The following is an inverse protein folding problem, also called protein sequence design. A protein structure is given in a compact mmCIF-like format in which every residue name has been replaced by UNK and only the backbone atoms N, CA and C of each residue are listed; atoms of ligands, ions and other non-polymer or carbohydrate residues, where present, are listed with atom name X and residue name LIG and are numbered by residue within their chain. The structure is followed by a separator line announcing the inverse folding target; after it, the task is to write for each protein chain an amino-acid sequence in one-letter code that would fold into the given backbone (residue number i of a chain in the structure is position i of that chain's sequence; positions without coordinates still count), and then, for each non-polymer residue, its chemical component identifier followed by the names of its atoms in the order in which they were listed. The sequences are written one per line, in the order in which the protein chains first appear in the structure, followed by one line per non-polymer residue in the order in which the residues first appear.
data_IF_008590785420
#
_entry.id   IF_008590785420
#
_cell.length_a   1.000
_cell.length_b   1.000
_cell.length_c   1.000
_cell.angle_alpha   90.00
_cell.angle_beta   90.00
_cell.angle_gamma   90.00
#
_symmetry.space_group_name_H-M   'P 1'
#
loop_
_entity.id
_entity.type
_entity.pdbx_description
1 polymer ?
#
# COMPACT_ATOMS: atom_id res chain seq x y z
N UNK A 1 -23.59 -10.62 10.57
CA UNK A 1 -22.56 -10.17 9.20
C UNK A 1 -21.86 -9.60 9.45
N UNK A 2 -20.79 -9.84 8.54
CA UNK A 2 -19.53 -8.69 8.41
C UNK A 2 -19.69 -7.08 8.39
N UNK A 3 -19.34 -6.46 8.98
CA UNK A 3 -19.88 -4.86 9.26
C UNK A 3 -19.04 -4.14 7.89
N UNK A 4 -18.07 -4.87 7.46
CA UNK A 4 -16.99 -4.52 6.55
C UNK A 4 -17.81 -5.10 5.33
N UNK A 5 -17.99 -4.73 3.99
CA UNK A 5 -18.28 -4.82 2.71
C UNK A 5 -16.89 -5.84 2.19
N UNK A 6 -15.65 -5.85 2.01
CA UNK A 6 -14.79 -6.06 1.99
C UNK A 6 -14.21 -7.62 3.13
N UNK A 7 -13.52 -8.46 2.60
CA UNK A 7 -13.39 -9.80 3.75
C UNK A 7 -11.89 -9.68 3.24
N UNK A 8 -11.14 -9.75 2.36
CA UNK A 8 -9.41 -9.59 2.43
C UNK A 8 -9.18 -8.63 1.49
N UNK A 9 -8.86 -7.43 1.75
CA UNK A 9 -8.00 -6.36 1.17
C UNK A 9 -6.81 -6.18 1.15
N UNK A 10 -5.78 -5.41 0.44
CA UNK A 10 -4.10 -5.22 0.43
C UNK A 10 -4.39 -3.52 0.38
N UNK A 11 -3.76 -3.38 1.28
CA UNK A 11 -3.82 -1.84 1.80
C UNK A 11 -2.14 -1.38 1.37
N UNK A 12 -1.87 -0.43 0.14
CA UNK A 12 -0.83 0.14 -0.23
C UNK A 12 -0.30 1.73 0.70
N UNK A 13 0.80 1.48 1.40
CA UNK A 13 1.14 3.38 2.35
C UNK A 13 2.05 3.66 1.26
N UNK A 14 2.55 4.76 0.89
CA UNK A 14 3.75 5.20 0.53
C UNK A 14 4.74 5.07 1.65
N UNK A 15 6.06 4.83 1.24
CA UNK A 15 6.86 5.60 2.52
C UNK A 15 6.75 6.67 3.75
N UNK A 16 6.46 7.94 2.48
CA UNK A 16 6.39 8.95 3.69
C UNK A 16 5.64 9.01 4.31
N UNK A 17 4.62 8.42 4.06
CA UNK A 17 3.41 8.21 5.04
C UNK A 17 3.92 7.96 6.90
N UNK A 18 5.20 6.93 6.73
CA UNK A 18 5.82 6.80 8.21
C UNK A 18 6.69 7.74 8.42
N UNK A 19 6.91 8.93 7.73
CA UNK A 19 8.06 9.48 8.26
C UNK A 19 7.29 10.87 9.28
N UNK A 20 6.38 11.32 9.40
CA UNK A 20 5.55 12.24 9.96
C UNK A 20 6.15 13.34 9.73
N UNK A 21 6.09 14.48 10.31
CA UNK A 21 7.12 16.12 9.50
C UNK A 21 7.94 16.31 9.71
N UNK A 22 8.64 14.96 9.79
CA UNK A 22 10.21 14.85 9.32
C UNK A 22 10.31 14.82 7.78
N UNK A 23 11.58 15.20 7.27
CA UNK A 23 11.75 15.18 5.83
C UNK A 23 12.13 13.85 5.36
N UNK A 24 12.56 12.77 6.38
CA UNK A 24 13.05 11.71 6.48
C UNK A 24 12.74 10.76 7.21
N UNK A 25 13.20 9.17 7.20
CA UNK A 25 13.00 8.64 8.25
C UNK A 25 11.72 7.73 8.62
N UNK A 26 11.21 7.40 10.16
CA UNK A 26 10.60 6.50 9.89
C UNK A 26 10.11 7.32 11.94
N UNK A 27 8.99 7.57 11.78
CA UNK A 27 8.16 8.14 12.82
C UNK A 27 7.30 7.09 13.88
N UNK A 28 7.70 6.73 14.67
CA UNK A 28 7.24 5.65 16.10
C UNK A 28 5.94 6.41 15.82
N UNK A 29 5.45 7.65 16.50
CA UNK A 29 4.50 8.11 16.74
C UNK A 29 3.40 7.89 15.39
N UNK A 30 3.40 8.24 14.34
CA UNK A 30 3.00 7.83 13.00
C UNK A 30 2.93 6.34 12.79
N UNK A 31 3.41 5.65 13.00
CA UNK A 31 3.25 4.07 13.16
C UNK A 31 2.28 3.73 14.18
N UNK A 32 2.37 3.79 15.42
CA UNK A 32 1.62 3.96 16.22
C UNK A 32 -0.28 3.85 15.76
N UNK A 33 -0.06 5.28 15.43
CA UNK A 33 -1.64 6.05 15.03
C UNK A 33 -2.04 4.80 13.25
N UNK A 34 -1.46 4.43 12.81
CA UNK A 34 -1.56 3.70 11.97
C UNK A 34 -1.78 2.45 12.61
N UNK A 35 -1.22 2.05 13.04
CA UNK A 35 -1.45 0.47 14.23
C UNK A 35 -2.82 0.72 14.53
N UNK A 36 -3.14 1.42 15.38
CA UNK A 36 -4.33 1.75 15.91
C UNK A 36 -5.69 1.37 15.12
N UNK A 37 -5.68 2.42 13.53
CA UNK A 37 -6.63 2.14 12.73
C UNK A 37 -6.36 0.86 12.57
N UNK A 38 -5.30 0.11 12.04
CA UNK A 38 -5.64 -1.14 11.31
C UNK A 38 -6.04 -2.17 12.35
N UNK A 39 -5.67 -1.78 13.86
CA UNK A 39 -6.33 -3.29 14.99
C UNK A 39 -7.78 -2.93 15.06
N UNK A 40 -8.46 -1.75 14.68
CA UNK A 40 -9.72 -1.31 14.51
C UNK A 40 -10.64 -2.63 13.54
N UNK A 41 -9.87 -2.63 12.29
CA UNK A 41 -10.40 -3.54 11.50
C UNK A 41 -10.06 -4.91 11.11
N UNK A 42 -8.91 -5.52 11.72
CA UNK A 42 -8.25 -6.67 11.98
C UNK A 42 -9.31 -7.48 13.07
N UNK A 43 -9.91 -6.28 14.34
CA UNK A 43 -10.69 -7.11 15.10
C UNK A 43 -11.80 -7.38 14.69
N UNK A 44 -12.42 -6.55 14.01
CA UNK A 44 -13.64 -6.58 13.08
C UNK A 44 -13.65 -7.69 11.77
N UNK A 45 -12.40 -8.46 11.91
CA UNK A 45 -12.34 -9.49 11.14
C UNK A 45 -12.10 -9.32 9.35
N UNK A 46 -11.46 -8.19 9.28
CA UNK A 46 -10.43 -7.77 7.75
C UNK A 46 -9.32 -8.76 8.02
N UNK A 47 -9.21 -9.56 6.78
CA UNK A 47 -8.09 -10.34 6.41
C UNK A 47 -6.79 -8.99 5.55
N UNK A 48 -6.00 -8.50 6.15
CA UNK A 48 -5.66 -7.49 5.61
C UNK A 48 -4.10 -7.75 5.24
N UNK A 49 -3.57 -7.24 4.17
CA UNK A 49 -2.43 -7.00 3.24
C UNK A 49 -2.24 -6.00 3.58
N UNK A 50 -0.40 -5.79 3.48
CA UNK A 50 0.15 -4.41 3.39
C UNK A 50 1.66 -4.46 2.85
N UNK A 51 1.03 -3.57 1.67
CA UNK A 51 2.49 -3.08 0.66
C UNK A 51 3.00 -1.88 1.31
N UNK A 52 4.25 -1.58 1.53
CA UNK A 52 4.70 -0.04 2.39
C UNK A 52 5.74 -0.12 1.53
N UNK A 53 5.96 1.76 0.77
CA UNK A 53 7.08 2.01 -0.56
C UNK A 53 7.92 2.42 0.76
N UNK A 54 9.41 2.81 0.01
CA UNK A 54 10.71 2.74 0.50
C UNK A 54 11.28 4.19 0.56
N UNK A 55 10.29 5.56 -0.01
CA UNK A 55 10.44 6.18 -0.23
C UNK A 55 11.00 8.10 0.88
N UNK A 56 10.76 7.11 1.70
CA UNK A 56 10.98 8.06 3.61
C UNK A 56 12.36 7.54 3.60
N UNK A 57 13.00 6.56 3.51
CA UNK A 57 14.53 6.22 3.28
C UNK A 57 15.47 6.61 2.00
N UNK A 58 14.83 6.33 1.16
CA UNK A 58 15.69 5.87 -0.08
C UNK A 58 14.48 6.31 -1.24
N UNK A 59 14.60 7.16 -2.56
CA UNK A 59 13.99 7.17 -3.63
C UNK A 59 15.25 7.15 -4.91
N UNK A 60 14.69 5.18 -5.35
CA UNK A 60 15.75 5.01 -6.64
C UNK A 60 15.96 5.72 -7.35
N UNK A 61 14.67 6.70 -7.88
CA UNK A 61 14.95 7.71 -9.17
C UNK A 61 15.40 8.28 -8.97
N UNK A 62 15.79 9.27 -7.93
CA UNK A 62 16.40 9.93 -7.47
C UNK A 62 18.00 9.43 -7.18
N UNK A 63 18.29 8.78 -6.56
CA UNK A 63 19.44 8.52 -6.98
C UNK A 63 20.38 7.78 -8.33
N UNK A 64 19.16 7.21 -9.16
CA UNK A 64 19.76 7.29 -10.74
C UNK A 64 19.70 8.36 -11.20
N UNK A 65 18.85 9.36 -10.55
CA UNK A 65 19.07 10.39 -11.43
C UNK A 65 20.19 11.14 -11.26
N UNK A 66 21.40 11.13 -9.69
CA UNK A 66 22.48 11.80 -9.59
C UNK A 66 23.67 10.49 -10.10
N UNK A 67 23.21 9.74 -10.92
CA UNK A 67 24.61 8.84 -11.49
C UNK A 67 24.72 7.54 -11.34
N UNK A 68 23.68 6.87 -10.02
CA UNK A 68 24.02 5.42 -9.48
C UNK A 68 23.01 4.67 -10.57
N UNK A 69 23.85 3.65 -10.91
CA UNK A 69 22.87 2.57 -11.60
C UNK A 69 21.29 2.60 -11.50
N UNK A 70 20.57 1.96 -11.88
CA UNK A 70 18.90 2.32 -11.88
C UNK A 70 18.88 1.17 -10.99
N UNK A 71 19.58 -0.52 -11.43
CA UNK A 71 19.19 -1.56 -10.75
C UNK A 71 19.76 -1.76 -9.31
N UNK A 72 20.81 -0.99 -9.36
CA UNK A 72 21.23 -0.88 -7.59
C UNK A 72 20.57 -0.13 -6.93
N UNK A 73 20.00 0.86 -7.25
CA UNK A 73 19.16 2.37 -6.88
C UNK A 73 17.72 1.19 -6.22
N UNK A 74 17.14 0.85 -7.02
CA UNK A 74 15.99 0.35 -6.86
C UNK A 74 15.97 -1.08 -5.81
N UNK A 75 17.56 -1.90 -5.99
CA UNK A 75 17.53 -2.50 -4.57
C UNK A 75 17.87 -1.69 -3.28
N UNK A 76 17.81 -0.67 -3.12
CA UNK A 76 18.49 -0.43 -2.15
C UNK A 76 17.11 0.58 -1.90
N UNK A 77 16.16 0.85 -2.31
CA UNK A 77 14.69 1.11 -2.28
C UNK A 77 14.32 -0.12 -2.12
N UNK A 78 14.19 -1.32 -2.45
CA UNK A 78 13.61 -2.13 -1.65
C UNK A 78 14.33 -2.87 -0.71
N UNK A 79 15.23 -2.67 0.34
CA UNK A 79 15.90 -2.48 1.20
C UNK A 79 15.25 -1.46 2.10
N UNK A 80 15.17 -0.07 1.96
CA UNK A 80 14.17 0.94 2.74
C UNK A 80 12.48 0.14 2.79
N UNK A 81 12.23 -0.37 1.87
CA UNK A 81 10.88 -1.11 2.17
C UNK A 81 10.62 -2.15 3.12
N UNK A 82 11.87 -3.05 3.38
CA UNK A 82 11.71 -3.95 4.61
C UNK A 82 12.23 -3.47 5.76
N UNK A 83 12.96 -2.05 5.87
CA UNK A 83 13.26 -1.41 7.49
C UNK A 83 11.82 -0.66 7.83
N UNK A 84 10.98 -0.39 6.45
CA UNK A 84 9.66 0.26 6.91
C UNK A 84 8.30 -0.57 7.65
N UNK A 85 8.42 -2.28 6.78
CA UNK A 85 7.73 -3.05 7.06
C UNK A 85 8.24 -3.77 8.13
N UNK A 86 9.34 -3.75 9.05
CA UNK A 86 9.64 -4.35 10.12
C UNK A 86 9.40 -3.07 11.03
N UNK A 87 9.38 -2.00 11.22
CA UNK A 87 9.01 -0.97 11.32
C UNK A 87 7.47 -0.96 12.33
N UNK A 88 6.73 -1.19 11.02
CA UNK A 88 5.51 -1.19 10.97
C UNK A 88 4.75 -2.93 11.80
N UNK A 89 5.77 -3.84 11.62
CA UNK A 89 5.36 -4.96 12.54
C UNK A 89 5.51 -4.57 13.76
N UNK A 90 6.43 -4.14 14.28
CA UNK A 90 6.83 -3.38 15.91
C UNK A 90 5.29 -2.63 16.17
N UNK A 91 5.22 -1.97 15.43
CA UNK A 91 4.08 -0.79 15.70
C UNK A 91 3.21 -1.91 15.85
N UNK A 92 2.25 -3.13 14.88
CA UNK A 92 1.31 -3.56 14.98
C UNK A 92 0.86 -4.49 16.22
N UNK A 93 2.57 -5.27 16.09
CA UNK A 93 2.52 -6.20 17.34
C UNK A 93 2.06 -5.61 18.86
N UNK A 94 3.03 -4.28 18.96
CA UNK A 94 2.77 -3.32 20.44
C UNK A 94 0.88 -3.32 20.87
N UNK A 95 0.30 -2.95 19.65
CA UNK A 95 -0.90 -2.64 20.11
C UNK A 95 -2.01 -4.13 19.81
N UNK A 96 -1.40 -5.38 19.90
CA UNK A 96 -1.68 -6.72 19.95
C UNK A 96 -2.34 -7.53 18.46
N UNK A 97 -1.61 -6.91 17.28
CA UNK A 97 -2.15 -7.52 16.24
C UNK A 97 -0.90 -8.54 15.79
N UNK A 98 -1.34 -9.36 15.44
CA UNK A 98 -0.58 -10.86 14.88
C UNK A 98 -0.05 -10.12 14.02
N UNK A 99 1.46 -10.52 13.20
CA UNK A 99 1.53 -9.40 12.02
C UNK A 99 3.09 -10.68 11.37
N UNK A 100 3.22 -10.45 10.31
CA UNK A 100 4.29 -11.48 9.78
C UNK A 100 4.94 -10.27 8.37
N UNK A 101 5.92 -10.21 8.09
CA UNK A 101 6.69 -9.76 7.59
C UNK A 101 7.19 -10.94 6.40
N UNK A 102 6.72 -10.71 4.78
CA UNK A 102 7.31 -11.76 4.30
C UNK A 102 8.19 -10.64 2.83
N UNK A 103 9.11 -10.72 2.69
CA UNK A 103 9.96 -10.22 1.82
C UNK A 103 9.86 -11.27 0.66
N UNK A 104 10.78 -10.30 -1.01
CA UNK A 104 10.72 -11.05 -2.28
C UNK A 104 12.07 -11.12 -2.14
N UNK A 105 13.58 -10.63 -1.43
CA UNK A 105 14.77 -10.55 -1.19
C UNK A 105 14.50 -11.77 -0.29
N UNK A 106 16.04 -12.60 -0.46
CA UNK A 106 15.78 -13.72 0.87
C UNK A 106 17.07 -12.96 1.89
N UNK A 107 16.21 -13.08 3.37
CA UNK A 107 17.14 -12.52 4.58
C UNK A 107 16.12 -13.41 5.63
N UNK A 108 16.51 -14.55 5.59
CA UNK A 108 15.28 -15.45 6.42
C UNK A 108 15.97 -15.11 8.02
N UNK A 109 17.19 -14.37 8.48
CA UNK A 109 17.06 -14.16 10.35
C UNK A 109 16.23 -12.88 9.92
N UNK A 110 15.70 -12.24 9.29
CA UNK A 110 14.83 -10.70 9.69
C UNK A 110 13.32 -11.06 9.36
N UNK A 111 13.44 -11.63 8.09
CA UNK A 111 11.65 -11.75 7.78
C UNK A 111 11.80 -13.18 6.49
N UNK A 112 10.05 -13.70 6.71
CA UNK A 112 9.67 -14.77 6.17
C UNK A 112 10.21 -14.72 4.60
N UNK A 113 10.61 -15.38 4.21
CA UNK A 113 10.98 -15.54 2.76
C UNK A 113 9.21 -15.67 1.93
N UNK A 114 8.59 -14.75 0.79
CA UNK A 114 7.51 -14.89 0.26
C UNK A 114 7.12 -16.04 -0.33
N UNK A 115 6.03 -16.79 0.06
CA UNK A 115 5.85 -17.46 -0.38
C UNK A 115 3.90 -17.94 -0.20
N UNK A 116 3.40 -17.58 -1.52
CA UNK A 116 2.14 -16.96 -1.39
C UNK A 116 0.83 -18.00 -0.48
N UNK A 117 0.96 -19.66 -0.35
CA UNK A 117 -0.10 -20.56 0.42
C UNK A 117 0.46 -19.87 1.88
N UNK A 118 1.97 -19.90 2.11
CA UNK A 118 1.91 -18.74 3.68
C UNK A 118 1.40 -17.80 3.79
N UNK A 119 1.23 -16.75 2.68
CA UNK A 119 0.22 -15.16 3.09
C UNK A 119 -0.68 -15.52 3.32
N UNK A 120 -1.49 -16.13 2.36
CA UNK A 120 -2.77 -16.85 2.60
C UNK A 120 -3.22 -17.20 4.15
N UNK A 121 -2.44 -18.23 4.10
CA UNK A 121 -2.46 -19.29 5.79
C UNK A 121 -2.43 -18.11 6.77
N UNK A 122 -1.59 -17.26 6.80
CA UNK A 122 -1.48 -16.26 7.80
C UNK A 122 -2.97 -14.92 7.97
N UNK A 123 -3.18 -15.04 6.98
CA UNK A 123 -4.76 -14.01 6.44
C UNK A 123 -5.70 -14.87 6.98
N UNK A 124 -6.01 -15.99 6.69
CA UNK A 124 -6.94 -16.98 7.19
C UNK A 124 -6.75 -17.23 8.90
N UNK A 125 -5.61 -17.30 9.15
CA UNK A 125 -5.30 -16.92 10.52
C UNK A 125 -5.69 -15.69 11.51
N UNK A 126 -6.38 -14.46 10.75
CA UNK A 126 -6.66 -13.34 11.00
C UNK A 126 -5.16 -12.59 11.44
N UNK A 127 -3.88 -12.92 10.89
CA UNK A 127 -2.15 -12.26 11.07
C UNK A 127 -2.66 -11.27 9.78
N UNK A 128 -2.43 -9.90 9.99
CA UNK A 128 -1.87 -9.23 9.12
C UNK A 128 -0.52 -9.77 8.34
N UNK A 129 -0.18 -9.04 7.07
CA UNK A 129 0.86 -9.79 6.30
C UNK A 129 1.44 -8.18 5.28
N UNK A 130 2.62 -8.01 6.20
CA UNK A 130 3.47 -7.05 5.38
C UNK A 130 4.33 -7.83 4.09
N UNK A 131 4.26 -7.13 3.03
CA UNK A 131 4.85 -7.36 1.89
C UNK A 131 6.07 -6.31 1.90
N UNK A 132 7.65 -6.74 2.12
CA UNK A 132 8.24 -6.28 1.25
C UNK A 132 9.49 -6.33 0.29
N UNK A 133 10.32 -5.66 0.36
CA UNK A 133 11.20 -6.21 -0.82
C UNK A 133 10.93 -5.76 -2.38
N UNK A 134 9.36 -5.48 -2.31
CA UNK A 134 8.76 -4.95 -3.44
C UNK A 134 8.55 -6.41 -4.33
N UNK A 135 8.95 -6.24 -5.68
CA UNK A 135 8.50 -7.43 -6.28
C UNK A 135 9.79 -9.00 -6.50
N UNK A 136 11.05 -8.01 -6.02
CA UNK A 136 12.55 -8.79 -5.49
C UNK A 136 13.22 -8.31 -7.31
N UNK A 137 12.59 -7.57 -8.13
CA UNK A 137 12.84 -7.19 -9.14
C UNK A 137 13.25 -5.49 -9.71
N UNK A 138 14.43 -5.17 -10.37
CA UNK A 138 13.98 -3.66 -10.24
C UNK A 138 13.32 -3.18 -11.41
N UNK A 139 12.82 -1.91 -11.47
CA UNK A 139 12.40 -1.28 -12.71
C UNK A 139 10.50 -1.77 -12.05
N UNK A 140 10.46 -2.26 -10.88
CA UNK A 140 8.50 -2.12 -10.62
C UNK A 140 8.66 -1.73 -9.55
N UNK A 141 7.51 -0.49 -9.32
CA UNK A 141 7.51 0.29 -8.21
C UNK A 141 6.77 -0.82 -7.41
N UNK A 142 6.46 -0.08 -6.11
CA UNK A 142 5.20 -0.52 -5.21
C UNK A 142 3.96 -0.38 -5.25
N UNK A 143 4.04 0.15 -6.15
CA UNK A 143 2.55 0.21 -6.86
C UNK A 143 2.17 -1.46 -7.58
N UNK A 144 2.69 -1.56 -8.63
CA UNK A 144 3.09 -2.70 -9.07
C UNK A 144 2.77 -4.51 -8.02
N UNK A 145 3.67 -3.90 -7.13
CA UNK A 145 3.59 -4.88 -6.33
C UNK A 145 2.82 -4.87 -5.77
N UNK A 146 1.87 -4.01 -5.21
CA UNK A 146 0.42 -4.25 -4.58
C UNK A 146 -0.24 -4.79 -5.50
N UNK A 147 0.04 -4.43 -6.55
CA UNK A 147 -1.02 -5.02 -7.78
C UNK A 147 -0.94 -6.67 -7.63
N UNK A 148 0.01 -6.81 -7.74
CA UNK A 148 0.44 -8.37 -7.90
C UNK A 148 0.35 -9.10 -7.09
N UNK A 149 0.90 -8.33 -5.44
CA UNK A 149 0.11 -9.11 -4.08
C UNK A 149 -1.00 -9.66 -4.09
N UNK A 150 -1.68 -8.31 -4.37
CA UNK A 150 -3.25 -8.77 -4.38
C UNK A 150 -3.88 -9.53 -5.01
N UNK A 151 -3.62 -9.66 -6.07
CA UNK A 151 -4.17 -10.87 -7.27
C UNK A 151 -3.54 -12.06 -6.83
N UNK A 152 -2.49 -12.28 -6.30
CA UNK A 152 -1.62 -13.45 -5.51
C UNK A 152 -2.43 -14.53 -4.46
N UNK A 153 -2.94 -13.33 -3.88
CA UNK A 153 -3.43 -13.46 -2.45
C UNK A 153 -5.34 -13.55 -2.43
N UNK A 154 -6.22 -13.13 -3.67
CA UNK A 154 -6.58 -13.03 -4.07
C UNK A 154 -7.93 -12.23 -2.92
N UNK A 155 -7.06 -10.68 -2.95
CA UNK A 155 -7.95 -9.95 -2.59
C UNK A 155 -8.88 -9.29 -3.19
N UNK A 156 -10.03 -8.82 -2.42
CA UNK A 156 -10.93 -8.18 -2.95
C UNK A 156 -11.20 -6.71 -3.76
N UNK A 157 -10.33 -6.27 -3.45
CA UNK A 157 -9.73 -4.56 -3.62
C UNK A 157 -8.19 -3.91 -3.26
N UNK A 158 -7.71 -3.45 -3.51
CA UNK A 158 -6.54 -2.71 -3.70
C UNK A 158 -6.72 -1.43 -3.06
N UNK A 159 -6.62 -1.24 -1.61
CA UNK A 159 -6.81 0.55 -0.83
C UNK A 159 -5.57 1.21 -1.05
N UNK A 160 -5.13 2.28 -1.87
CA UNK A 160 -3.93 3.28 -2.12
C UNK A 160 -4.45 4.39 -0.91
N UNK A 161 -3.67 4.78 0.12
CA UNK A 161 -3.75 5.20 1.08
C UNK A 161 -2.63 6.58 0.80
N UNK A 162 -3.10 7.65 0.29
CA UNK A 162 -2.46 8.99 0.06
C UNK A 162 -2.86 9.96 0.78
N UNK A 163 -2.26 11.04 0.23
CA UNK A 163 -1.89 12.40 1.08
C UNK A 163 -3.51 13.13 0.67
N UNK A 164 -3.87 13.01 -0.40
CA UNK A 164 -5.18 13.92 -1.65
C UNK A 164 -6.63 12.75 -0.97
N UNK A 165 -7.78 12.81 -0.90
CA UNK A 165 -9.03 12.15 -1.10
C UNK A 165 -9.80 11.55 -1.95
N UNK A 166 -8.75 11.43 -2.90
CA UNK A 166 -9.16 10.47 -4.58
C UNK A 166 -8.48 10.97 -5.24
N UNK A 167 -8.69 10.33 -6.88
CA UNK A 167 -8.76 10.82 -8.19
C UNK A 167 -9.66 12.18 -8.41
N UNK A 168 -8.59 12.97 -9.28
CA UNK A 168 -9.07 14.33 -9.83
C UNK A 168 -9.13 14.15 -10.89
N UNK A 169 -9.73 15.58 -11.61
CA UNK A 169 -9.27 15.79 -13.44
C UNK A 169 -8.29 16.18 -13.30
N UNK A 170 -7.57 16.82 -12.73
CA UNK A 170 -6.48 17.76 -12.41
C UNK A 170 -5.60 17.39 -11.40
N UNK A 171 -4.28 18.15 -11.14
CA UNK A 171 -3.74 17.87 -9.43
C UNK A 171 -4.34 19.09 -8.57
N UNK A 172 -5.11 18.69 -7.85
CA UNK A 172 -6.03 20.01 -7.33
C UNK A 172 -4.94 20.61 -6.42
N UNK A 173 -3.79 20.65 -6.28
CA UNK A 173 -2.97 21.71 -5.44
C UNK A 173 -2.34 22.73 -6.60
N UNK A 174 -2.47 22.62 -7.86
CA UNK A 174 -2.10 23.20 -9.28
C UNK A 174 -3.34 23.79 -9.70
N UNK A 175 -4.82 23.58 -10.09
CA UNK A 175 -5.74 23.36 -10.51
C UNK A 175 -7.06 23.52 -9.06
N UNK A 176 -7.41 24.66 -9.04
CA UNK A 176 -8.06 24.67 -7.99
C UNK A 176 -9.84 24.59 -8.47
N UNK A 177 -9.80 24.32 -10.16
CA UNK A 177 -11.56 23.95 -10.80
C UNK A 177 -11.16 22.00 -10.79
N UNK A 178 -9.89 21.43 -10.18
CA UNK A 178 -9.99 20.20 -10.06
C UNK A 178 -11.17 19.64 -9.82
N UNK A 179 -11.73 18.71 -10.23
CA UNK A 179 -13.32 17.70 -9.71
C UNK A 179 -12.60 16.45 -8.78
N UNK A 180 -13.07 15.56 -7.96
CA UNK A 180 -12.81 14.47 -7.44
C UNK A 180 -13.99 13.87 -8.26
N UNK A 181 -13.35 12.26 -8.38
CA UNK A 181 -14.20 11.45 -9.11
C UNK A 181 -14.44 10.61 -7.74
N UNK A 182 -15.86 10.78 -7.82
CA UNK A 182 -16.50 9.74 -6.66
C UNK A 182 -16.17 7.67 -7.65
N UNK A 183 -16.82 7.21 -8.64
CA UNK A 183 -15.91 6.43 -9.11
C UNK A 183 -15.26 7.00 -11.13
N UNK A 184 -14.58 6.02 -10.92
CA UNK A 184 -13.61 6.46 -12.15
C UNK A 184 -13.30 4.70 -13.11
N UNK A 185 -13.33 4.31 -14.53
CA UNK A 185 -13.29 3.16 -15.25
C UNK A 185 -11.46 3.37 -15.12
N UNK A 186 -10.90 2.19 -15.58
CA UNK A 186 -9.53 1.95 -15.39
C UNK A 186 -9.09 2.59 -16.56
N UNK A 187 -9.82 2.18 -17.94
CA UNK A 187 -10.04 2.91 -19.35
C UNK A 187 -9.36 4.39 -18.90
N UNK A 188 -10.91 5.11 -18.48
CA UNK A 188 -10.56 6.46 -18.19
C UNK A 188 -8.99 6.82 -17.75
N UNK A 189 -8.75 6.38 -16.36
CA UNK A 189 -7.68 6.59 -15.78
C UNK A 189 -6.26 6.11 -16.73
N UNK A 190 -6.61 5.43 -17.80
CA UNK A 190 -5.56 5.32 -18.70
C UNK A 190 -5.07 6.26 -19.96
N UNK A 191 -6.27 6.68 -20.37
CA UNK A 191 -6.57 7.28 -21.75
C UNK A 191 -6.40 8.99 -21.18
N UNK A 192 -6.82 9.13 -19.90
CA UNK A 192 -6.73 10.33 -19.15
C UNK A 192 -4.95 10.83 -18.86
N UNK A 193 -4.43 9.67 -19.04
CA UNK A 193 -3.18 9.66 -17.75
C UNK A 193 -3.23 9.96 -16.61
N UNK A 194 -3.94 9.58 -15.77
CA UNK A 194 -4.34 10.06 -14.12
C UNK A 194 -3.45 9.46 -13.42
N UNK A 195 -2.30 10.16 -12.70
CA UNK A 195 -1.33 9.15 -12.16
C UNK A 195 -1.76 8.25 -10.95
N UNK A 196 -3.17 7.59 -11.05
CA UNK A 196 -3.55 6.93 -9.55
C UNK A 196 -2.62 5.70 -9.30
N UNK A 197 -1.79 5.01 -10.09
CA UNK A 197 -0.45 3.90 -9.72
C UNK A 197 0.08 4.17 -10.86
N UNK A 198 1.04 3.50 -11.63
CA UNK A 198 2.03 3.30 -12.41
C UNK A 198 0.88 2.24 -13.77
N UNK A 199 1.30 2.58 -15.06
CA UNK A 199 0.51 1.61 -16.08
C UNK A 199 0.61 0.20 -15.50
N UNK A 200 1.87 -0.24 -15.14
CA UNK A 200 1.51 -1.96 -15.33
C UNK A 200 0.99 -2.10 -13.81
N UNK A 201 0.69 -1.24 -12.75
CA UNK A 201 -0.23 -1.84 -11.77
C UNK A 201 -1.84 -1.64 -12.00
N UNK A 202 -2.12 -0.45 -12.78
CA UNK A 202 -3.41 -0.34 -13.65
C UNK A 202 -3.76 -1.10 -14.48
N UNK A 203 -2.84 -1.49 -15.45
CA UNK A 203 -3.25 -2.46 -16.20
C UNK A 203 -3.08 -4.07 -15.66
N UNK A 204 -2.69 -4.56 -14.93
CA UNK A 204 -2.79 -5.43 -13.88
C UNK A 204 -4.11 -5.79 -13.07
N UNK A 205 -4.50 -4.85 -12.65
CA UNK A 205 -5.80 -4.59 -11.92
C UNK A 205 -6.62 -4.63 -12.62
N UNK A 206 -7.24 -3.78 -14.06
CA UNK A 206 -7.90 -3.77 -14.64
C UNK A 206 -8.01 -5.47 -15.13
N UNK A 207 -6.79 -6.39 -15.79
CA UNK A 207 -7.15 -7.38 -16.47
C UNK A 207 -7.89 -8.53 -15.11
N UNK A 208 -7.48 -8.11 -14.03
CA UNK A 208 -7.94 -8.70 -12.87
C UNK A 208 -9.07 -8.70 -12.28
N UNK A 209 -9.81 -7.38 -12.64
CA UNK A 209 -11.33 -6.45 -12.21
C UNK A 209 -10.81 -6.49 -10.57
N UNK A 210 -9.83 -6.10 -10.75
CA UNK A 210 -9.34 -5.67 -9.26
C UNK A 210 -9.46 -4.30 -8.87
N UNK A 211 -10.63 -4.12 -7.65
CA UNK A 211 -10.64 -2.49 -7.92
C UNK A 211 -9.99 -1.55 -6.77
N UNK A 212 -9.65 -0.78 -7.17
CA UNK A 212 -8.51 0.70 -6.73
C UNK A 212 -9.66 1.03 -5.66
N UNK A 213 -9.25 1.38 -4.72
CA UNK A 213 -10.06 2.62 -4.02
C UNK A 213 -8.37 3.58 -3.32
N UNK A 214 -8.90 4.85 -3.87
CA UNK A 214 -7.62 5.64 -3.37
C UNK A 214 -7.97 6.67 -2.46
N UNK A 215 -7.96 7.11 -1.66
CA UNK A 215 -8.44 7.71 -0.32
C UNK A 215 -7.14 8.45 0.82
N UNK A 216 -7.54 9.33 1.41
CA UNK A 216 -6.74 10.45 2.34
C UNK A 216 -6.98 9.10 3.62
N UNK A 217 -5.81 8.90 3.93
CA UNK A 217 -5.01 8.40 5.42
C UNK A 217 -5.09 9.02 6.21
N UNK A 218 -4.75 10.54 6.44
CA UNK A 218 -4.23 11.14 7.13
C UNK A 218 -5.77 11.80 7.75
N UNK A 219 -7.00 11.31 7.38
CA UNK A 219 -8.63 11.53 7.94
C UNK A 219 -8.61 10.37 8.52
N UNK A 220 -8.17 10.69 10.42
CA UNK A 220 -8.21 8.97 10.98
C UNK A 220 -9.93 8.54 10.88
N UNK A 221 -10.13 7.07 10.76
CA UNK A 221 -10.81 6.10 10.41
C UNK A 221 -11.16 5.83 9.10
N UNK A 222 -10.43 7.04 8.24
CA UNK A 222 -11.22 6.60 6.84
C UNK A 222 -10.62 5.39 6.55
N UNK A 223 -9.38 4.17 6.95
CA UNK A 223 -9.26 3.04 6.35
C UNK A 223 -10.79 2.24 6.62
N UNK A 224 -11.58 2.29 7.74
CA UNK A 224 -12.52 1.35 8.67
C UNK A 224 -13.83 1.94 7.17
N UNK A 225 -14.22 3.68 6.90
CA UNK A 225 -15.15 4.05 6.04
C UNK A 225 -14.86 3.34 5.04
N UNK A 226 -13.79 3.46 4.45
CA UNK A 226 -13.56 2.48 3.37
C UNK A 226 -13.84 1.10 3.24
N UNK A 227 -13.57 0.87 3.85
CA UNK A 227 -13.61 -1.20 4.44
C UNK A 227 -15.49 -1.28 4.50
N UNK A 228 -16.04 -0.02 5.17
CA UNK A 228 -17.69 -0.20 5.31
C UNK A 228 -18.48 0.21 3.75
N UNK A 229 -17.65 0.58 2.71
CA UNK A 229 -18.17 1.38 1.63
C UNK A 229 -18.61 2.28 1.37
N UNK A 230 -18.45 3.17 2.42
CA UNK A 230 -18.37 5.07 2.14
C UNK A 230 -17.85 5.69 1.46
N UNK A 231 -18.36 6.88 0.47
CA UNK A 231 -17.76 7.35 -0.26
C UNK A 231 -16.81 8.18 -0.16
N UNK A 232 -15.72 8.22 0.65
CA UNK A 232 -14.84 8.40 1.59
C UNK A 232 -13.51 8.95 0.20
N UNK A 233 -13.74 8.70 -1.29
CA UNK A 233 -12.69 8.49 -1.66
C UNK A 233 -12.85 8.32 -2.77
N UNK A 234 -11.79 7.45 -4.14
CA UNK A 234 -12.61 7.33 -5.65
C UNK A 234 -12.48 5.73 -5.47
N UNK A 235 -13.33 5.51 -6.35
CA UNK A 235 -13.16 3.83 -6.79
C UNK A 235 -12.92 3.98 -8.70
N UNK A 236 -11.77 3.09 -8.85
CA UNK A 236 -11.66 2.86 -10.10
C UNK A 236 -11.74 1.28 -10.48
N UNK A 237 -12.13 1.10 -11.18
CA UNK A 237 -13.29 -0.22 -11.65
C UNK A 237 -13.38 -0.60 -12.91
#
# INVERSE_FOLDING_TARGET
MSEFKYKRVLLKLSGEALQGEGEYGIDSKVIREIAEQIKEIVDGGVELAIVVGGGNIFRGLSGAADGMDRAQADYIGMLATVMNALALQEGLESVGVDTRVQTAIRMQEVAEPYIRRRAIRHLEKGRVVIFAGGTGNPYFTTDTTAALRACEIGAEAVMKATQVDGVYTADPHKDETATRFDEISFKEVLVRDLHVMDSAATSLCMDNKLPIIVFNMHVNGNIARVLKGEKVGTVVS
#
